data_IF_444547256290
#
_entry.id   IF_444547256290
#
_cell.length_a   1.000
_cell.length_b   1.000
_cell.length_c   1.000
_cell.angle_alpha   90.00
_cell.angle_beta   90.00
_cell.angle_gamma   90.00
#
_symmetry.space_group_name_H-M   'P 1'
#
loop_
_entity.id
_entity.type
_entity.pdbx_description
1 polymer ?
#
# COMPACT_ATOMS: atom_id res chain seq x y z
N UNK A 1 -8.60 25.33 6.35
CA UNK A 1 -8.38 23.98 5.49
C UNK A 1 -7.75 23.38 6.60
N UNK A 2 -7.72 21.74 6.29
CA UNK A 2 -6.97 20.85 6.76
C UNK A 2 -5.35 20.28 6.47
N UNK A 3 -4.52 20.86 7.27
CA UNK A 3 -3.51 20.79 6.86
C UNK A 3 -2.82 19.37 6.38
N UNK A 4 -4.19 18.19 6.06
CA UNK A 4 -3.32 17.10 5.94
C UNK A 4 -2.67 16.66 5.30
N UNK A 5 -2.61 16.97 3.96
CA UNK A 5 -2.22 16.81 2.55
C UNK A 5 -0.67 17.43 2.46
N UNK A 6 -0.72 18.62 3.00
CA UNK A 6 1.04 19.49 3.55
C UNK A 6 1.72 18.31 4.58
N UNK A 7 1.17 18.30 5.35
CA UNK A 7 1.78 17.56 6.20
C UNK A 7 2.39 15.53 5.84
N UNK A 8 1.77 15.38 4.78
CA UNK A 8 2.02 14.26 4.36
C UNK A 8 3.27 14.50 3.54
N UNK A 9 2.88 15.22 2.74
CA UNK A 9 4.10 15.37 1.59
C UNK A 9 5.19 15.93 2.13
N UNK A 10 4.91 16.84 3.25
CA UNK A 10 6.42 17.38 4.43
C UNK A 10 7.01 16.35 4.77
N UNK A 11 6.43 15.21 5.49
CA UNK A 11 6.73 13.89 6.14
C UNK A 11 7.50 13.07 4.83
N UNK A 12 6.68 12.83 3.38
CA UNK A 12 7.47 12.31 2.83
C UNK A 12 8.38 13.30 2.29
N UNK A 13 8.77 13.99 1.74
CA UNK A 13 10.05 14.56 1.30
C UNK A 13 11.13 14.47 2.81
N UNK A 14 10.81 14.63 4.24
CA UNK A 14 11.31 15.51 4.89
C UNK A 14 12.64 15.14 5.10
N UNK A 15 13.44 13.96 4.32
CA UNK A 15 14.56 13.85 3.88
C UNK A 15 15.77 14.56 3.69
N UNK A 16 15.10 15.24 2.53
CA UNK A 16 16.09 15.74 1.63
C UNK A 16 15.49 17.42 1.71
N UNK A 17 14.69 17.60 2.77
CA UNK A 17 14.13 19.05 2.52
C UNK A 17 14.97 20.04 3.02
N UNK A 18 16.40 19.70 3.32
CA UNK A 18 17.69 20.73 3.78
C UNK A 18 18.68 20.53 2.29
N UNK A 19 18.13 19.86 1.58
CA UNK A 19 19.35 19.94 0.42
C UNK A 19 19.36 20.91 -0.58
N UNK A 20 20.49 21.07 -1.54
CA UNK A 20 20.36 21.98 -2.56
C UNK A 20 19.49 21.62 -3.40
N UNK A 21 19.10 22.76 -4.35
CA UNK A 21 17.59 22.66 -4.92
C UNK A 21 17.81 21.38 -6.13
N UNK A 22 18.95 21.37 -6.38
CA UNK A 22 19.05 20.46 -7.53
C UNK A 22 19.16 19.03 -6.66
N UNK A 23 19.51 18.42 -6.13
CA UNK A 23 20.01 17.31 -5.24
C UNK A 23 18.03 17.15 -4.06
N UNK A 24 17.69 18.02 -4.11
CA UNK A 24 16.15 17.72 -3.83
C UNK A 24 15.27 17.50 -4.93
N UNK A 25 15.53 18.42 -6.16
CA UNK A 25 14.36 17.87 -7.46
C UNK A 25 14.43 16.19 -7.67
N UNK A 26 15.97 15.68 -7.88
CA UNK A 26 16.75 14.74 -8.14
C UNK A 26 16.33 13.31 -7.50
N UNK A 27 16.18 13.55 -5.96
CA UNK A 27 15.24 12.45 -5.15
C UNK A 27 14.51 12.43 -4.94
N UNK A 28 13.45 13.61 -5.23
CA UNK A 28 11.88 13.60 -5.21
C UNK A 28 12.00 13.20 -6.73
N UNK A 29 12.61 12.83 -7.77
CA UNK A 29 12.50 11.96 -9.21
C UNK A 29 12.53 10.91 -8.85
N UNK A 30 13.29 10.49 -8.05
CA UNK A 30 14.02 8.57 -8.01
C UNK A 30 12.88 8.66 -7.45
N UNK A 31 12.30 8.79 -5.96
CA UNK A 31 11.40 8.71 -5.05
C UNK A 31 10.18 8.97 -6.38
N UNK A 32 9.76 9.06 -7.11
CA UNK A 32 8.60 9.01 -7.68
C UNK A 32 8.77 7.81 -8.97
N UNK A 33 10.23 7.00 -9.35
CA UNK A 33 10.43 6.74 -10.29
C UNK A 33 10.70 5.30 -9.67
N UNK A 34 10.75 5.00 -8.08
CA UNK A 34 11.13 3.77 -7.22
C UNK A 34 9.22 3.52 -7.20
N UNK A 35 8.58 4.55 -6.44
CA UNK A 35 6.73 4.17 -6.25
C UNK A 35 6.60 3.71 -7.43
N UNK A 36 6.65 4.19 -8.79
CA UNK A 36 5.74 3.82 -9.68
C UNK A 36 5.95 2.72 -10.31
N UNK A 37 7.60 2.34 -10.24
CA UNK A 37 7.44 1.03 -10.46
C UNK A 37 7.56 0.02 -9.35
N UNK A 38 7.76 -0.02 -8.75
CA UNK A 38 6.80 -1.14 -7.16
C UNK A 38 5.52 -1.27 -7.63
N UNK A 39 4.38 -0.31 -8.00
CA UNK A 39 2.97 -0.37 -8.23
C UNK A 39 3.09 -0.50 -9.44
N UNK A 40 3.75 -0.32 -10.89
CA UNK A 40 3.60 -1.62 -11.99
C UNK A 40 4.24 -2.98 -11.62
N UNK A 41 4.92 -3.37 -10.68
CA UNK A 41 5.56 -4.41 -10.52
C UNK A 41 4.74 -5.38 -9.64
N UNK A 42 4.23 -4.74 -8.26
CA UNK A 42 2.95 -5.10 -7.63
C UNK A 42 1.77 -5.58 -8.66
N UNK A 43 0.83 -4.93 -9.54
CA UNK A 43 0.14 -5.03 -10.09
C UNK A 43 0.06 -6.05 -11.40
N UNK A 44 1.63 -6.20 -11.67
CA UNK A 44 1.66 -7.58 -12.50
C UNK A 44 1.44 -8.80 -11.88
N UNK A 45 1.61 -8.82 -10.47
CA UNK A 45 1.23 -9.83 -9.75
C UNK A 45 -0.44 -10.63 -9.34
N UNK A 46 -1.02 -9.34 -10.06
CA UNK A 46 -2.45 -9.41 -9.37
C UNK A 46 -3.04 -10.00 -10.76
N UNK A 47 -4.21 -10.87 -10.56
CA UNK A 47 -5.25 -11.48 -11.02
C UNK A 47 -6.35 -11.43 -11.04
N UNK A 48 -7.26 -11.54 -12.42
CA UNK A 48 -8.95 -11.05 -11.92
C UNK A 48 -8.83 -9.87 -12.66
N UNK A 49 -10.56 -9.53 -11.78
CA UNK A 49 -10.72 -8.00 -12.19
C UNK A 49 -10.75 -7.02 -11.30
N UNK A 50 -10.97 -7.34 -10.10
CA UNK A 50 -10.82 -6.21 -8.83
C UNK A 50 -9.38 -6.11 -8.50
N UNK A 51 -9.04 -4.97 -8.29
CA UNK A 51 -7.70 -4.76 -7.11
C UNK A 51 -8.26 -5.66 -5.49
N UNK A 52 -6.84 -6.12 -4.88
CA UNK A 52 -6.91 -7.02 -3.78
C UNK A 52 -7.55 -6.21 -2.52
N UNK A 53 -7.70 -4.99 -2.74
CA UNK A 53 -8.06 -4.34 -1.69
C UNK A 53 -9.73 -4.19 -1.85
N UNK A 54 -10.35 -4.05 -3.06
CA UNK A 54 -11.68 -4.41 -3.33
C UNK A 54 -12.01 -5.45 -2.80
N UNK A 55 -11.51 -6.88 -3.26
CA UNK A 55 -11.66 -7.76 -3.14
C UNK A 55 -11.91 -8.65 -1.75
N UNK A 56 -10.84 -7.57 -0.61
CA UNK A 56 -10.60 -8.16 1.05
C UNK A 56 -11.26 -7.04 1.29
N UNK A 57 -12.04 -6.14 0.95
CA UNK A 57 -12.78 -4.95 1.55
C UNK A 57 -14.56 -5.72 1.41
N UNK A 58 -14.39 -6.61 0.46
CA UNK A 58 -15.93 -7.32 0.09
C UNK A 58 -15.88 -8.58 0.87
N UNK A 59 -16.85 -8.88 1.63
CA UNK A 59 -17.43 -9.55 2.94
C UNK A 59 -18.00 -9.99 2.92
N UNK A 60 -18.65 -11.52 2.71
CA UNK A 60 -20.07 -11.83 3.29
C UNK A 60 -20.38 -11.49 4.47
N UNK A 61 -21.02 -11.03 4.89
CA UNK A 61 -21.12 -11.81 6.44
C UNK A 61 -23.44 -11.81 6.01
N UNK A 62 -23.06 -13.35 6.79
CA UNK A 62 -24.33 -13.06 7.18
C UNK A 62 -25.81 -12.35 7.62
N UNK A 63 -27.03 -12.10 7.01
CA UNK A 63 -27.49 -11.46 7.40
C UNK A 63 -29.11 -11.88 6.67
N UNK A 64 -30.33 -11.09 7.86
CA UNK A 64 -31.44 -11.17 7.77
C UNK A 64 -31.95 -10.83 6.25
N UNK A 65 -32.17 -11.19 4.84
CA UNK A 65 -32.56 -10.58 3.89
C UNK A 65 -33.87 -10.54 3.56
N UNK A 66 -34.77 -9.88 3.47
CA UNK A 66 -36.46 -9.81 3.07
C UNK A 66 -36.27 -8.98 1.66
N UNK A 67 -36.17 -10.05 0.67
CA UNK A 67 -35.89 -10.02 -0.93
C UNK A 67 -37.66 -9.98 -1.38
N UNK A 68 -37.78 -8.93 -1.73
CA UNK A 68 -38.93 -8.19 -2.80
C UNK A 68 -38.52 -8.39 -3.97
N UNK A 69 -37.44 -8.42 -4.64
CA UNK A 69 -37.43 -9.04 -6.32
C UNK A 69 -35.47 -9.12 -6.49
N UNK A 70 -35.37 -9.39 -7.44
CA UNK A 70 -34.03 -9.98 -7.83
C UNK A 70 -32.88 -8.14 -7.52
N UNK A 71 -33.61 -7.31 -7.53
CA UNK A 71 -32.97 -6.38 -7.85
C UNK A 71 -33.29 -5.29 -5.90
N UNK A 72 -34.69 -5.79 -5.53
CA UNK A 72 -34.58 -4.95 -4.69
C UNK A 72 -34.93 -5.89 -3.27
N UNK A 73 -34.39 -5.67 -2.01
CA UNK A 73 -34.08 -6.32 -0.56
C UNK A 73 -33.82 -5.06 0.34
N UNK A 74 -34.99 -5.51 1.47
CA UNK A 74 -34.30 -5.20 2.44
C UNK A 74 -33.80 -5.93 3.76
N UNK A 75 -32.54 -5.45 3.72
CA UNK A 75 -31.37 -6.49 4.76
C UNK A 75 -31.80 -6.20 6.29
N UNK A 76 -31.88 -6.45 7.45
CA UNK A 76 -32.02 -6.43 8.52
C UNK A 76 -30.87 -6.66 9.39
N UNK A 77 -30.42 -6.15 10.57
CA UNK A 77 -29.18 -5.70 11.31
C UNK A 77 -29.59 -5.52 12.77
N UNK A 78 -29.60 -5.86 13.71
CA UNK A 78 -29.71 -5.39 15.41
C UNK A 78 -30.92 -4.62 15.27
N UNK A 79 -32.02 -4.70 14.68
CA UNK A 79 -33.43 -3.90 14.63
C UNK A 79 -33.70 -3.09 13.70
N UNK A 80 -32.75 -2.98 12.98
CA UNK A 80 -32.67 -2.01 11.73
C UNK A 80 -32.60 -2.56 10.08
N UNK A 81 -33.64 -1.78 9.30
CA UNK A 81 -33.61 -2.18 8.26
C UNK A 81 -32.97 -1.00 6.95
N UNK A 82 -32.18 -1.94 5.76
CA UNK A 82 -31.87 -0.86 4.74
C UNK A 82 -32.24 -1.30 3.74
N UNK A 83 -33.19 -0.59 3.03
CA UNK A 83 -33.01 -0.98 1.20
C UNK A 83 -31.83 -1.11 0.56
N UNK A 84 -32.16 -2.22 -0.24
CA UNK A 84 -30.55 -2.61 -1.36
C UNK A 84 -31.19 -2.14 -3.08
N UNK A 85 -31.03 -1.84 -3.59
CA UNK A 85 -31.68 -1.65 -4.73
C UNK A 85 -30.24 -1.87 -5.35
N UNK A 86 -30.12 -3.04 -6.83
CA UNK A 86 -28.70 -3.93 -7.08
C UNK A 86 -28.39 -2.76 -8.60
N UNK A 87 -29.12 -2.64 -9.25
CA UNK A 87 -28.76 -1.89 -10.43
C UNK A 87 -28.67 -0.83 -10.24
N UNK A 88 -29.42 0.27 -9.59
CA UNK A 88 -29.11 1.42 -9.33
C UNK A 88 -27.35 1.53 -8.17
N UNK A 89 -26.91 0.39 -7.84
CA UNK A 89 -25.53 0.62 -6.89
C UNK A 89 -26.20 1.26 -5.65
N UNK A 90 -27.27 1.17 -5.38
CA UNK A 90 -27.88 2.00 -3.88
C UNK A 90 -28.00 1.22 -2.62
N UNK A 91 -27.66 1.84 -1.49
CA UNK A 91 -28.32 1.17 -0.15
C UNK A 91 -28.75 2.43 0.42
N UNK A 92 -29.88 2.67 1.24
CA UNK A 92 -30.41 3.63 1.68
C UNK A 92 -29.06 3.65 3.22
N UNK A 93 -28.22 3.27 3.46
CA UNK A 93 -26.73 3.42 4.24
C UNK A 93 -25.97 4.28 4.09
N UNK A 94 -26.15 4.74 2.17
CA UNK A 94 -25.13 5.82 2.12
C UNK A 94 -23.96 5.29 1.43
N UNK A 95 -23.54 4.36 2.33
CA UNK A 95 -22.01 4.03 2.37
C UNK A 95 -21.29 3.64 1.17
N UNK A 96 -22.37 2.74 -0.07
CA UNK A 96 -22.15 2.70 -1.06
C UNK A 96 -21.91 3.45 -2.11
N UNK A 97 -22.84 4.79 -2.55
CA UNK A 97 -22.95 5.74 -3.33
C UNK A 97 -21.56 6.71 -3.63
N UNK A 98 -20.47 6.83 -1.76
CA UNK A 98 -20.06 7.15 -1.41
C UNK A 98 -18.37 6.79 -1.89
N UNK A 99 -18.29 5.36 -1.46
CA UNK A 99 -17.19 4.58 -1.64
C UNK A 99 -17.23 3.98 -3.08
N UNK A 100 -18.15 3.58 -3.72
CA UNK A 100 -18.19 2.89 -4.91
C UNK A 100 -17.89 1.31 -4.79
N UNK A 101 -18.01 1.15 -3.68
CA UNK A 101 -17.85 -0.26 -3.22
C UNK A 101 -19.52 -0.89 -2.31
N UNK A 102 -19.81 -2.27 -2.64
CA UNK A 102 -20.64 -2.36 -1.98
C UNK A 102 -20.70 -2.67 -0.47
N UNK A 103 -21.88 -1.33 0.02
CA UNK A 103 -21.40 -1.75 1.88
C UNK A 103 -21.51 -3.28 2.17
N UNK A 104 -21.65 -3.00 3.48
CA UNK A 104 -22.23 -4.43 4.17
C UNK A 104 -23.47 -5.05 4.05
N UNK A 105 -24.55 -3.79 3.89
CA UNK A 105 -25.83 -4.39 3.42
C UNK A 105 -26.02 -4.76 1.89
N UNK A 106 -25.21 -4.21 0.98
CA UNK A 106 -25.48 -4.60 -0.38
C UNK A 106 -24.58 -5.84 -0.89
N UNK A 107 -23.57 -6.04 0.03
CA UNK A 107 -22.68 -7.27 0.32
C UNK A 107 -23.58 -8.46 0.39
N UNK A 108 -24.19 -8.47 1.38
CA UNK A 108 -24.91 -9.43 2.17
C UNK A 108 -26.25 -9.61 0.54
N UNK A 109 -26.94 -9.08 0.16
CA UNK A 109 -27.74 -9.29 -0.79
C UNK A 109 -27.21 -9.58 -2.14
N UNK A 110 -26.23 -9.11 -2.39
CA UNK A 110 -25.20 -9.81 -3.92
C UNK A 110 -24.90 -11.52 -3.72
N UNK A 111 -24.27 -11.61 -2.14
CA UNK A 111 -24.07 -12.93 -1.60
C UNK A 111 -25.00 -13.89 -1.29
N UNK A 112 -26.69 -13.42 -1.21
CA UNK A 112 -27.45 -14.41 -1.27
C UNK A 112 -28.05 -14.45 -2.79
N UNK A 113 -27.75 -13.34 -3.80
CA UNK A 113 -28.63 -13.60 -4.76
C UNK A 113 -27.42 -14.64 -5.97
N UNK A 114 -26.01 -14.82 -5.35
CA UNK A 114 -24.57 -15.22 -5.62
C UNK A 114 -24.42 -14.54 -7.08
N UNK A 115 -25.30 -13.59 -7.21
CA UNK A 115 -24.38 -12.90 -8.61
C UNK A 115 -22.68 -12.23 -8.25
N UNK A 116 -22.29 -11.78 -9.75
CA UNK A 116 -20.75 -11.76 -9.94
C UNK A 116 -20.78 -10.23 -9.17
N UNK A 117 -19.63 -10.19 -7.92
CA UNK A 117 -19.47 -8.74 -7.13
C UNK A 117 -18.99 -7.68 -8.10
N UNK A 118 -18.12 -8.08 -9.29
CA UNK A 118 -17.58 -7.29 -9.86
C UNK A 118 -18.27 -6.34 -10.90
N UNK A 119 -19.50 -6.80 -11.14
CA UNK A 119 -20.47 -6.17 -11.78
C UNK A 119 -21.11 -4.93 -11.08
N UNK A 120 -20.86 -4.92 -9.72
CA UNK A 120 -21.33 -3.84 -8.30
C UNK A 120 -20.93 -3.06 -7.73
N UNK A 121 -19.41 -3.09 -8.31
CA UNK A 121 -17.97 -2.43 -8.06
C UNK A 121 -17.74 -1.33 -9.14
N UNK A 122 -17.29 -0.05 -8.68
CA UNK A 122 -16.85 1.05 -9.05
C UNK A 122 -15.88 0.45 -10.58
N UNK A 123 -15.35 0.72 -11.47
CA UNK A 123 -14.46 0.56 -12.44
C UNK A 123 -13.21 1.45 -11.88
N UNK A 124 -12.87 2.16 -11.28
CA UNK A 124 -12.28 3.07 -10.88
C UNK A 124 -11.11 1.60 -9.67
N UNK A 125 -12.09 0.47 -9.08
CA UNK A 125 -11.31 -0.50 -8.59
C UNK A 125 -10.93 -1.54 -9.54
N UNK A 126 -11.29 -1.55 -10.34
CA UNK A 126 -10.19 -2.84 -11.24
C UNK A 126 -8.70 -2.63 -11.30
N UNK A 127 -7.99 -3.77 -11.91
CA UNK A 127 -6.47 -3.73 -12.14
C UNK A 127 -6.24 -2.99 -13.40
N UNK A 128 -7.35 -3.33 -14.23
CA UNK A 128 -7.10 -2.01 -15.63
C UNK A 128 -6.85 -0.71 -15.57
N UNK A 129 -8.07 0.14 -14.76
CA UNK A 129 -7.80 1.28 -14.19
C UNK A 129 -6.64 1.38 -13.43
N UNK A 130 -6.36 0.59 -12.60
CA UNK A 130 -4.86 0.48 -11.77
C UNK A 130 -3.51 0.28 -12.44
N UNK A 131 -3.53 -0.27 -13.71
CA UNK A 131 -2.69 -0.15 -14.62
C UNK A 131 -2.76 0.79 -15.17
N UNK A 132 -3.64 1.57 -15.76
CA UNK A 132 -3.62 2.73 -16.52
C UNK A 132 -3.16 3.97 -15.77
N UNK A 133 -3.65 4.00 -14.22
CA UNK A 133 -3.47 5.16 -13.31
C UNK A 133 -1.69 5.44 -13.58
N UNK A 134 -1.18 4.19 -13.45
CA UNK A 134 0.35 4.17 -13.04
C UNK A 134 1.35 3.76 -14.59
N UNK A 135 0.35 3.48 -15.64
CA UNK A 135 1.23 3.45 -16.76
C UNK A 135 2.26 4.26 -17.18
N UNK A 136 2.32 6.07 -16.93
CA UNK A 136 3.21 6.53 -17.18
C UNK A 136 4.63 6.36 -16.60
N UNK A 137 5.73 6.74 -17.72
CA UNK A 137 7.14 6.22 -17.19
C UNK A 137 7.65 8.12 -16.90
N UNK A 138 8.48 8.41 -16.09
CA UNK A 138 9.28 9.86 -15.82
C UNK A 138 9.96 9.04 -16.64
N UNK A 139 11.22 10.25 -17.20
CA UNK A 139 12.03 10.37 -18.17
C UNK A 139 13.38 10.08 -17.54
N UNK A 140 14.47 9.49 -17.71
CA UNK A 140 15.31 8.74 -17.43
C UNK A 140 16.67 10.13 -17.52
N UNK A 141 17.30 10.55 -16.29
CA UNK A 141 18.08 11.77 -16.43
C UNK A 141 19.69 11.19 -16.18
N UNK A 142 20.39 11.54 -17.04
CA UNK A 142 21.73 11.18 -17.16
C UNK A 142 22.42 11.75 -15.74
N UNK A 143 23.58 11.29 -15.21
CA UNK A 143 24.02 11.73 -14.29
C UNK A 143 24.85 13.23 -14.83
N UNK A 144 25.04 14.14 -13.26
CA UNK A 144 25.44 15.38 -13.24
C UNK A 144 26.58 16.01 -14.28
N UNK A 145 27.31 14.62 -13.76
CA UNK A 145 28.80 15.07 -14.55
C UNK A 145 28.35 14.62 -16.06
N UNK A 146 27.49 14.45 -16.63
CA UNK A 146 27.12 14.07 -18.20
C UNK A 146 26.10 15.12 -18.37
N UNK A 147 25.67 16.33 -17.86
CA UNK A 147 24.85 17.03 -18.60
C UNK A 147 25.72 18.43 -19.02
N UNK A 148 24.33 18.63 -20.42
CA UNK A 148 25.56 19.35 -21.35
C UNK A 148 25.92 21.05 -20.69
N UNK A 149 26.77 21.86 -20.59
CA UNK A 149 26.73 23.25 -19.87
C UNK A 149 26.36 24.05 -21.29
N UNK A 150 25.62 24.54 -21.18
CA UNK A 150 24.79 25.30 -21.47
C UNK A 150 25.27 26.65 -21.32
N UNK A 151 26.07 27.61 -22.59
CA UNK A 151 26.74 29.00 -22.21
C UNK A 151 25.32 29.80 -22.26
N UNK A 152 24.33 29.72 -21.81
CA UNK A 152 23.23 30.47 -21.91
C UNK A 152 24.05 31.95 -21.15
N UNK A 153 23.99 33.29 -21.32
CA UNK A 153 24.47 33.98 -21.18
C UNK A 153 23.46 34.85 -19.62
N UNK A 154 22.62 33.93 -19.04
CA UNK A 154 21.61 34.24 -18.14
C UNK A 154 21.96 33.13 -16.94
N UNK A 155 22.56 34.18 -15.80
CA UNK A 155 22.83 33.59 -14.47
C UNK A 155 21.78 33.64 -13.87
N UNK A 156 21.29 32.21 -13.38
CA UNK A 156 20.84 31.98 -12.39
C UNK A 156 21.35 32.63 -10.90
N UNK A 157 20.94 33.41 -10.22
CA UNK A 157 21.48 34.10 -8.92
C UNK A 157 20.62 33.77 -7.82
N UNK A 158 21.25 32.91 -6.68
CA UNK A 158 20.30 32.68 -5.31
C UNK A 158 19.44 33.59 -4.80
N UNK A 159 17.83 33.54 -4.43
CA UNK A 159 17.07 34.21 -4.64
C UNK A 159 17.39 35.47 -3.50
N UNK A 160 17.57 36.70 -3.44
CA UNK A 160 17.75 37.74 -2.00
C UNK A 160 16.98 37.37 -1.20
N UNK A 161 17.57 36.58 -0.36
CA UNK A 161 16.78 36.42 0.46
C UNK A 161 17.44 37.83 2.10
N UNK A 162 17.14 38.23 2.36
CA UNK A 162 16.84 39.44 3.70
C UNK A 162 16.61 38.70 4.65
N UNK A 163 17.36 38.62 5.78
CA UNK A 163 17.41 37.59 6.72
C UNK A 163 16.58 38.54 8.06
N UNK A 164 15.40 38.02 8.45
CA UNK A 164 14.38 38.98 9.28
C UNK A 164 15.29 39.20 10.34
N UNK A 165 14.96 40.87 10.79
CA UNK A 165 15.86 41.46 11.91
C UNK A 165 16.13 40.23 12.64
N UNK A 166 17.25 40.39 13.43
CA UNK A 166 17.27 39.46 14.93
C UNK A 166 17.49 38.06 14.87
N UNK A 167 18.38 37.59 15.64
CA UNK A 167 19.13 35.86 16.19
C UNK A 167 18.14 35.12 15.06
N UNK A 168 18.83 34.14 14.28
CA UNK A 168 18.05 33.00 13.76
C UNK A 168 17.26 32.20 14.92
N UNK A 169 16.01 31.59 15.29
CA UNK A 169 15.03 30.82 16.01
C UNK A 169 15.62 29.36 15.58
N UNK A 170 16.19 28.65 16.90
CA UNK A 170 16.48 27.27 16.79
C UNK A 170 16.09 26.34 16.18
N UNK A 171 14.53 27.06 17.48
CA UNK A 171 13.31 26.70 17.60
C UNK A 171 11.88 26.75 16.93
N UNK A 172 11.14 26.19 15.86
CA UNK A 172 9.83 26.87 15.40
C UNK A 172 9.07 27.31 16.93
N UNK A 173 7.80 28.16 16.23
CA UNK A 173 6.91 28.92 16.91
C UNK A 173 5.90 28.09 16.72
N UNK A 174 5.62 27.19 18.34
CA UNK A 174 4.50 26.38 18.41
C UNK A 174 3.35 27.16 18.62
N UNK A 175 2.03 27.31 17.68
CA UNK A 175 1.13 27.61 17.80
C UNK A 175 0.09 27.31 19.81
N UNK A 176 -0.49 27.87 20.39
CA UNK A 176 -1.25 27.90 21.53
C UNK A 176 -2.06 25.98 21.49
N UNK A 177 -2.19 26.09 19.84
CA UNK A 177 -3.21 25.24 20.15
C UNK A 177 -2.26 23.64 19.99
N UNK A 178 -0.93 23.80 19.35
CA UNK A 178 0.07 22.83 19.31
C UNK A 178 0.59 22.29 20.45
N UNK A 179 0.06 20.81 21.10
CA UNK A 179 0.86 20.55 22.31
C UNK A 179 2.18 20.22 22.12
N UNK A 180 3.31 21.15 22.75
CA UNK A 180 4.38 20.68 22.93
C UNK A 180 4.77 19.39 22.81
N UNK A 181 5.23 18.83 21.62
CA UNK A 181 5.93 17.26 21.97
C UNK A 181 7.41 17.61 22.80
N UNK A 182 6.71 17.17 23.75
CA UNK A 182 8.24 17.49 24.77
C UNK A 182 9.01 16.56 23.76
N UNK A 183 10.62 16.92 24.23
CA UNK A 183 11.93 15.81 24.02
C UNK A 183 11.37 14.51 24.70
N UNK A 184 10.86 14.05 24.20
CA UNK A 184 10.69 12.15 24.13
C UNK A 184 12.10 12.29 23.75
N UNK A 185 13.15 11.74 24.61
CA UNK A 185 13.72 10.23 24.63
C UNK A 185 13.49 9.26 24.06
N UNK A 186 14.10 9.45 22.97
CA UNK A 186 13.59 8.20 21.71
C UNK A 186 12.74 7.02 22.30
N UNK A 187 11.58 7.34 21.81
CA UNK A 187 10.32 6.57 22.81
C UNK A 187 10.62 4.95 22.20
N UNK A 188 11.30 4.29 22.84
CA UNK A 188 12.02 3.04 22.85
C UNK A 188 10.74 2.00 22.19
N UNK A 189 9.80 2.18 22.61
CA UNK A 189 8.76 1.49 22.12
C UNK A 189 8.54 1.20 20.95
N UNK A 190 9.33 1.78 19.93
CA UNK A 190 9.41 1.97 18.05
C UNK A 190 10.02 0.74 17.86
N UNK A 191 11.32 0.79 18.58
CA UNK A 191 12.23 -0.56 18.71
C UNK A 191 11.79 -1.79 19.25
N UNK A 192 11.09 -2.11 19.88
CA UNK A 192 10.58 -3.23 20.50
C UNK A 192 9.26 -3.59 19.57
N UNK A 193 8.89 -2.72 18.72
CA UNK A 193 7.36 -3.30 17.93
C UNK A 193 8.74 -3.98 16.80
N UNK A 194 9.50 -3.21 16.30
CA UNK A 194 10.37 -3.73 15.03
C UNK A 194 11.10 -5.11 15.36
N UNK A 195 11.61 -5.12 16.90
CA UNK A 195 12.59 -6.36 17.39
C UNK A 195 11.35 -7.33 17.52
N UNK A 196 10.16 -7.18 18.32
CA UNK A 196 9.86 -8.14 18.71
C UNK A 196 9.01 -8.62 16.91
N UNK A 197 8.50 -8.04 15.64
CA UNK A 197 8.47 -8.64 14.88
C UNK A 197 9.87 -9.19 14.13
N UNK A 198 10.79 -8.76 14.10
CA UNK A 198 11.97 -9.45 13.43
C UNK A 198 12.29 -10.89 14.52
N UNK A 199 11.72 -10.86 15.67
CA UNK A 199 11.47 -11.77 16.35
C UNK A 199 10.96 -12.99 16.55
N UNK A 200 9.78 -12.55 16.12
CA UNK A 200 8.48 -13.51 15.43
C UNK A 200 8.71 -13.89 14.14
N UNK A 201 9.21 -13.08 13.42
CA UNK A 201 9.56 -13.73 11.86
C UNK A 201 10.91 -14.74 12.16
N UNK A 202 12.20 -14.41 13.03
CA UNK A 202 12.80 -15.50 13.00
C UNK A 202 12.22 -16.77 14.05
N UNK A 203 11.63 -16.84 14.87
CA UNK A 203 10.50 -17.80 15.70
C UNK A 203 9.75 -18.95 14.50
N UNK A 204 9.34 -18.00 13.87
CA UNK A 204 8.24 -18.48 12.24
C UNK A 204 9.02 -19.33 11.64
N UNK A 205 10.19 -18.76 11.34
CA UNK A 205 11.26 -19.57 10.62
C UNK A 205 12.24 -21.17 11.54
N UNK A 206 12.40 -20.58 12.61
CA UNK A 206 12.76 -22.05 13.28
C UNK A 206 11.51 -22.79 13.43
N UNK A 207 10.70 -22.28 14.09
CA UNK A 207 9.49 -23.24 13.85
C UNK A 207 8.94 -23.97 12.26
N UNK A 208 8.82 -23.32 11.25
CA UNK A 208 8.64 -24.07 10.15
C UNK A 208 9.88 -25.25 9.72
N UNK A 209 11.19 -24.44 10.21
CA UNK A 209 12.12 -25.90 9.92
C UNK A 209 12.39 -26.84 10.98
N UNK A 210 11.41 -26.87 12.36
CA UNK A 210 11.47 -27.74 12.61
C UNK A 210 10.17 -28.84 12.84
N UNK A 211 9.52 -28.61 11.56
CA UNK A 211 8.03 -29.06 11.45
C UNK A 211 8.48 -30.79 11.21
N UNK A 212 7.74 -31.68 12.07
CA UNK A 212 8.27 -33.06 11.60
C UNK A 212 7.93 -33.52 9.88
N UNK A 213 6.77 -32.95 9.46
CA UNK A 213 7.48 -33.08 7.90
C UNK A 213 7.78 -32.68 6.89
N UNK A 214 9.18 -32.10 7.42
CA UNK A 214 10.88 -31.58 6.85
C UNK A 214 11.13 -32.80 7.40
N UNK A 215 11.49 -33.04 8.25
CA UNK A 215 12.67 -34.01 8.89
C UNK A 215 12.11 -35.70 8.07
N UNK A 216 10.56 -35.52 7.67
CA UNK A 216 10.42 -37.09 7.02
C UNK A 216 10.72 -36.69 5.54
N UNK A 217 10.99 -35.59 5.24
CA UNK A 217 10.99 -35.31 3.86
C UNK A 217 12.52 -35.63 3.59
N UNK A 218 13.42 -35.48 4.23
CA UNK A 218 15.07 -35.75 4.33
C UNK A 218 15.24 -36.99 4.74
N UNK A 219 14.64 -37.47 5.81
CA UNK A 219 15.30 -38.76 6.10
C UNK A 219 14.57 -39.89 4.78
N UNK A 220 13.80 -39.50 4.16
CA UNK A 220 13.49 -39.81 3.11
C UNK A 220 14.05 -40.12 1.73
N UNK A 221 14.63 -38.68 1.53
CA UNK A 221 15.54 -38.72 0.14
C UNK A 221 16.63 -39.09 0.72
N UNK A 222 17.92 -39.40 2.23
CA UNK A 222 18.76 -40.17 2.89
C UNK A 222 18.45 -41.95 2.32
N UNK A 223 17.11 -42.05 2.89
CA UNK A 223 16.67 -43.75 2.66
C UNK A 223 16.74 -43.90 0.96
N UNK A 224 16.36 -42.66 0.17
CA UNK A 224 15.82 -43.51 -1.48
C UNK A 224 17.73 -43.26 -1.73
N UNK A 225 18.55 -42.30 -1.35
CA UNK A 225 20.00 -42.42 -1.72
C UNK A 225 20.79 -43.71 -0.90
N UNK A 226 20.18 -44.26 -0.12
CA UNK A 226 21.12 -45.62 0.48
C UNK A 226 20.25 -47.20 -0.72
N UNK A 227 19.62 -46.96 -1.16
CA UNK A 227 18.99 -47.94 -2.41
C UNK A 227 18.93 -47.82 -3.43
N UNK A 228 19.84 -46.44 -3.92
CA UNK A 228 20.48 -46.30 -5.26
C UNK A 228 21.86 -46.71 -5.19
N UNK A 229 21.95 -47.70 -6.95
CA UNK A 229 22.96 -48.47 -7.03
C UNK A 229 24.12 -47.50 -7.30
N UNK A 230 25.62 -47.55 -6.93
CA UNK A 230 26.61 -46.70 -6.80
C UNK A 230 26.71 -45.55 -7.57
N UNK A 231 26.40 -46.15 -8.92
CA UNK A 231 26.67 -45.69 -10.76
C UNK A 231 26.29 -44.40 -10.40
N UNK A 232 25.06 -44.17 -9.65
CA UNK A 232 23.69 -43.04 -10.00
C UNK A 232 23.72 -41.90 -9.12
N UNK A 233 24.85 -42.14 -7.97
CA UNK A 233 25.15 -41.01 -6.86
C UNK A 233 26.22 -39.59 -7.42
N UNK A 234 26.45 -39.79 -8.37
CA UNK A 234 27.83 -38.90 -8.74
C UNK A 234 27.41 -37.83 -9.77
N UNK A 235 26.23 -37.52 -9.92
CA UNK A 235 26.20 -35.60 -10.92
C UNK A 235 25.10 -35.33 -9.64
N UNK A 236 25.11 -34.17 -9.16
CA UNK A 236 24.99 -33.02 -8.49
C UNK A 236 26.08 -32.35 -7.73
N UNK A 237 27.15 -32.12 -8.10
CA UNK A 237 27.87 -30.42 -7.75
C UNK A 237 28.28 -30.20 -9.26
N UNK A 238 28.09 -29.34 -9.84
CA UNK A 238 28.03 -28.25 -11.08
C UNK A 238 26.78 -27.25 -11.03
#
# INVERSE_FOLDING_TARGET
MTNNISEAFNSWVGTFRYQPVLDLLDNIREKILKRLDMKRRIVRKWNGTLVPMAKSYLRSISKEICRSNDNHAEVKRNGKWWQVVLDERKCSCRIWQVKGLPCVHASAFISFTRDIWEKYCDSYFTIKKFKDAYAFGVVTMLGKDQWVRLETGEKIYPPIIKRPAGRPRKNRIIPADETKKGTNVINVVNLDIVKTHAKIHQLKISNLVKHPALKDHEERKQKVMKVLPPNWRRNKKN
#
